data_IF_478188967715
#
_entry.id   IF_478188967715
#
_cell.length_a   1.000
_cell.length_b   1.000
_cell.length_c   1.000
_cell.angle_alpha   90.00
_cell.angle_beta   90.00
_cell.angle_gamma   90.00
#
_symmetry.space_group_name_H-M   'P 1'
#
loop_
_entity.id
_entity.type
_entity.pdbx_description
1 polymer ?
#
# COMPACT_ATOMS: atom_id res chain seq x y z
N UNK A 1 -10.92 35.76 -31.56
CA UNK A 1 -9.25 35.12 -31.22
C UNK A 1 -9.38 35.06 -30.19
N UNK A 2 -9.66 33.70 -29.33
CA UNK A 2 -9.65 33.61 -27.97
C UNK A 2 -8.19 33.26 -27.48
N UNK A 3 -7.34 33.79 -26.45
CA UNK A 3 -6.03 33.59 -26.25
C UNK A 3 -6.19 32.93 -24.65
N UNK A 4 -6.15 31.36 -25.22
CA UNK A 4 -6.01 30.60 -23.79
C UNK A 4 -5.02 30.86 -22.98
N UNK A 5 -5.26 31.65 -21.79
CA UNK A 5 -4.03 31.95 -20.68
C UNK A 5 -4.32 30.50 -20.29
N UNK A 6 -2.91 30.25 -20.59
CA UNK A 6 -2.57 28.84 -19.60
C UNK A 6 -2.08 29.60 -17.93
N UNK A 7 -3.09 29.28 -16.86
CA UNK A 7 -2.40 29.48 -15.83
C UNK A 7 -2.10 28.21 -15.47
N UNK A 8 -1.11 28.14 -14.57
CA UNK A 8 -0.32 27.23 -14.20
C UNK A 8 -1.20 27.21 -12.53
N UNK A 9 -1.56 25.79 -12.55
CA UNK A 9 -2.50 25.36 -11.05
C UNK A 9 -1.77 26.25 -9.93
N UNK A 10 -2.85 26.26 -9.15
CA UNK A 10 -2.37 26.93 -7.65
C UNK A 10 -1.66 25.94 -6.83
N UNK A 11 -0.93 26.52 -5.57
CA UNK A 11 -0.37 25.19 -5.14
C UNK A 11 -1.48 24.64 -3.90
N UNK A 12 -2.64 25.28 -4.26
CA UNK A 12 -4.11 24.80 -3.31
C UNK A 12 -4.88 23.47 -4.36
N UNK A 13 -4.44 24.20 -5.84
CA UNK A 13 -5.31 22.98 -6.88
C UNK A 13 -4.09 21.97 -6.97
N UNK A 14 -2.87 22.21 -6.82
CA UNK A 14 -2.28 21.01 -6.88
C UNK A 14 -2.21 19.89 -5.78
N UNK A 15 -2.71 20.18 -4.51
CA UNK A 15 -2.96 19.40 -3.17
C UNK A 15 -4.30 18.64 -4.02
N UNK A 16 -5.31 19.80 -4.24
CA UNK A 16 -6.38 19.30 -3.91
C UNK A 16 -6.38 17.99 -5.36
N UNK A 17 -5.69 18.28 -6.58
CA UNK A 17 -5.53 17.27 -7.23
C UNK A 17 -4.84 16.08 -7.42
N UNK A 18 -3.92 16.59 -5.98
CA UNK A 18 -2.57 15.16 -5.72
C UNK A 18 -3.03 13.94 -5.61
N UNK A 19 -2.32 13.17 -6.60
CA UNK A 19 -3.03 11.72 -6.77
C UNK A 19 -2.05 11.16 -5.62
N UNK A 20 -3.22 10.71 -4.34
CA UNK A 20 -2.63 10.62 -2.97
C UNK A 20 -1.79 9.25 -3.62
N UNK A 21 -0.98 8.96 -3.29
CA UNK A 21 0.20 7.42 -3.85
C UNK A 21 -0.33 6.67 -2.67
N UNK A 22 -1.11 5.54 -2.75
CA UNK A 22 -1.40 4.00 -1.93
C UNK A 22 0.22 3.03 -1.43
N UNK A 23 -0.65 2.68 -0.46
CA UNK A 23 0.45 2.50 0.79
C UNK A 23 1.39 0.99 -0.38
N UNK A 24 2.42 1.59 -0.59
CA UNK A 24 3.42 0.71 -0.62
C UNK A 24 4.69 0.43 0.47
N UNK A 25 5.56 -0.72 0.51
CA UNK A 25 5.93 -2.00 -0.19
C UNK A 25 4.89 -3.38 0.38
N UNK A 26 4.72 -3.54 -0.29
CA UNK A 26 4.29 -5.23 0.03
C UNK A 26 4.97 -6.31 -0.89
N UNK A 27 5.89 -6.79 -0.47
CA UNK A 27 6.67 -7.89 -1.64
C UNK A 27 6.32 -9.73 -0.96
N UNK A 28 5.00 -9.78 -2.17
CA UNK A 28 4.30 -11.45 -1.96
C UNK A 28 4.87 -11.08 -3.60
N UNK A 29 6.30 -12.28 -3.59
CA UNK A 29 6.25 -13.07 -4.91
C UNK A 29 5.51 -14.44 -4.59
N UNK A 30 4.81 -15.02 -5.21
CA UNK A 30 4.22 -16.15 -5.15
C UNK A 30 2.84 -16.71 -5.77
N UNK A 31 2.48 -15.94 -6.11
CA UNK A 31 1.18 -16.20 -7.63
C UNK A 31 1.31 -15.32 -8.90
N UNK A 32 1.07 -16.06 -9.99
CA UNK A 32 1.01 -15.57 -11.05
C UNK A 32 -0.32 -14.20 -11.52
N UNK A 33 0.50 -13.30 -11.93
CA UNK A 33 -0.37 -12.11 -12.30
C UNK A 33 -0.73 -11.88 -13.59
N UNK A 34 -2.15 -12.59 -13.89
CA UNK A 34 -2.29 -12.39 -15.21
C UNK A 34 -2.52 -11.07 -15.93
N UNK A 35 -2.85 -10.10 -15.49
CA UNK A 35 -2.35 -8.86 -15.63
C UNK A 35 -1.44 -8.02 -16.39
N UNK A 36 -0.24 -8.74 -16.09
CA UNK A 36 1.00 -8.99 -16.21
C UNK A 36 1.01 -9.44 -17.94
N UNK A 37 0.74 -10.35 -18.42
CA UNK A 37 0.63 -11.13 -19.40
C UNK A 37 -0.16 -10.44 -20.38
N UNK A 38 -1.43 -9.76 -19.75
CA UNK A 38 -2.39 -9.24 -20.89
C UNK A 38 -1.43 -7.65 -20.96
N UNK A 39 -1.17 -6.91 -20.23
CA UNK A 39 -0.53 -5.52 -20.36
C UNK A 39 0.94 -6.07 -21.28
N UNK A 40 1.47 -6.40 -21.30
CA UNK A 40 2.80 -7.43 -22.45
C UNK A 40 2.24 -7.78 -24.03
N UNK A 41 0.79 -7.97 -24.32
CA UNK A 41 -0.15 -8.09 -25.12
C UNK A 41 -0.41 -6.88 -25.77
N UNK A 42 -1.11 -6.19 -24.88
CA UNK A 42 -1.02 -4.56 -25.23
C UNK A 42 -0.23 -3.67 -25.51
N UNK A 43 0.88 -3.57 -25.23
CA UNK A 43 2.55 -3.15 -24.79
C UNK A 43 3.02 -3.58 -26.95
N UNK A 44 2.85 -4.83 -27.38
CA UNK A 44 3.06 -5.45 -28.14
C UNK A 44 1.93 -4.74 -29.44
N UNK A 45 0.88 -4.55 -29.28
CA UNK A 45 -0.32 -3.92 -30.10
C UNK A 45 0.31 -2.41 -29.98
N UNK A 46 0.62 -1.72 -29.24
CA UNK A 46 0.16 -0.32 -28.83
C UNK A 46 1.50 0.47 -28.08
N UNK A 47 2.77 0.38 -29.07
CA UNK A 47 4.19 0.43 -28.52
C UNK A 47 3.64 1.82 -27.93
N UNK A 48 4.70 2.58 -26.91
CA UNK A 48 4.75 3.84 -26.43
C UNK A 48 3.48 4.64 -25.57
N UNK A 49 2.63 3.71 -25.33
CA UNK A 49 1.33 3.88 -25.02
C UNK A 49 1.61 3.28 -23.43
N UNK A 50 0.93 4.03 -22.99
CA UNK A 50 0.47 3.88 -21.08
C UNK A 50 -0.65 3.16 -21.15
N UNK A 51 -0.26 1.52 -20.66
CA UNK A 51 -1.05 0.87 -20.46
C UNK A 51 -1.69 0.35 -19.04
N UNK A 52 -2.83 0.69 -19.11
CA UNK A 52 -3.57 0.16 -18.03
C UNK A 52 -4.84 -0.72 -17.62
N UNK A 53 -4.65 -1.66 -17.13
CA UNK A 53 -5.75 -2.83 -17.00
C UNK A 53 -6.50 -3.03 -15.80
N UNK A 54 -7.71 -2.97 -15.87
CA UNK A 54 -8.91 -3.01 -15.15
C UNK A 54 -8.29 -4.46 -14.30
N UNK A 55 -8.64 -3.88 -12.90
CA UNK A 55 -8.40 -5.76 -11.92
C UNK A 55 -9.24 -5.45 -10.67
N UNK A 56 -10.65 -5.49 -10.72
CA UNK A 56 -11.27 -5.42 -9.80
C UNK A 56 -11.52 -4.01 -9.97
N UNK A 57 -12.07 -3.29 -8.27
CA UNK A 57 -11.88 -2.01 -8.35
C UNK A 57 -10.42 -0.66 -9.10
N UNK A 58 -9.62 -1.41 -9.33
CA UNK A 58 -8.67 -0.47 -9.86
C UNK A 58 -7.93 -0.66 -11.20
N UNK A 59 -7.47 0.14 -11.72
CA UNK A 59 -6.67 0.47 -12.90
C UNK A 59 -5.36 0.30 -12.58
N UNK A 60 -4.29 -1.14 -13.06
CA UNK A 60 -3.21 -1.15 -12.79
C UNK A 60 -2.25 -1.63 -13.90
N UNK A 61 -1.25 -0.77 -13.42
CA UNK A 61 0.08 -0.62 -14.66
C UNK A 61 0.77 -1.56 -14.59
N UNK A 62 1.54 -1.86 -14.93
CA UNK A 62 2.73 -3.24 -15.09
C UNK A 62 3.96 -2.95 -16.19
N UNK A 63 5.36 -2.59 -15.28
CA UNK A 63 6.87 -2.95 -15.67
C UNK A 63 7.20 -1.25 -16.28
N UNK A 64 7.33 -0.65 -17.64
CA UNK A 64 7.44 0.27 -18.18
C UNK A 64 6.58 1.21 -17.55
N UNK A 65 5.16 0.71 -17.87
CA UNK A 65 4.05 1.63 -17.50
C UNK A 65 4.32 2.17 -15.63
N UNK A 66 4.03 1.19 -15.32
CA UNK A 66 4.37 1.07 -13.82
C UNK A 66 5.46 2.35 -13.27
N UNK A 67 6.93 1.88 -13.92
CA UNK A 67 7.93 2.64 -13.79
C UNK A 67 7.70 4.27 -14.21
N UNK A 68 7.32 4.25 -15.31
CA UNK A 68 7.02 5.94 -15.83
C UNK A 68 5.59 6.34 -14.97
N UNK A 69 4.94 5.77 -14.18
CA UNK A 69 4.19 6.65 -13.53
C UNK A 69 4.34 6.87 -11.66
N UNK A 70 5.60 5.76 -11.30
CA UNK A 70 6.22 6.19 -10.48
C UNK A 70 7.21 7.60 -10.78
N UNK A 71 8.08 7.19 -11.63
CA UNK A 71 8.95 8.84 -12.20
C UNK A 71 8.04 9.98 -11.98
N UNK A 72 7.04 9.94 -12.65
CA UNK A 72 6.25 10.99 -13.17
C UNK A 72 5.07 11.58 -12.00
N UNK A 73 4.68 10.67 -11.44
CA UNK A 73 3.50 10.88 -10.16
C UNK A 73 4.32 10.64 -8.90
N UNK A 74 5.44 10.08 -8.42
CA UNK A 74 5.86 9.29 -7.48
C UNK A 74 5.19 8.49 -6.79
N UNK A 75 4.28 7.49 -7.61
CA UNK A 75 3.39 6.25 -7.07
C UNK A 75 4.10 5.53 -6.95
N UNK A 76 3.50 4.68 -5.58
CA UNK A 76 4.72 3.51 -4.85
C UNK A 76 4.69 2.46 -6.22
N UNK A 77 5.70 2.34 -6.36
CA UNK A 77 5.94 0.41 -7.48
C UNK A 77 5.82 -0.49 -5.92
N UNK A 78 5.17 -1.91 -6.36
CA UNK A 78 4.90 -3.23 -5.87
C UNK A 78 5.32 -4.25 -6.68
N UNK A 79 6.27 -5.20 -6.25
CA UNK A 79 6.57 -6.28 -6.78
C UNK A 79 5.53 -6.99 -6.65
N UNK A 80 5.14 -8.26 -7.69
CA UNK A 80 4.20 -8.75 -7.62
C UNK A 80 4.78 -9.90 -9.03
N UNK A 81 3.86 -10.95 -9.05
CA UNK A 81 4.24 -12.06 -9.75
C UNK A 81 5.04 -13.35 -9.28
N UNK A 82 5.57 -14.36 -10.14
CA UNK A 82 6.27 -15.28 -9.33
C UNK A 82 7.99 -14.97 -9.05
N UNK A 83 8.40 -15.83 -8.51
CA UNK A 83 10.48 -15.89 -8.51
C UNK A 83 10.61 -15.81 -9.92
N UNK A 84 10.43 -16.59 -10.54
CA UNK A 84 11.04 -16.72 -12.52
C UNK A 84 10.53 -15.43 -13.21
N UNK A 85 9.12 -14.63 -12.56
CA UNK A 85 8.48 -13.65 -13.73
C UNK A 85 8.10 -13.02 -13.02
N UNK A 86 8.93 -11.73 -12.25
CA UNK A 86 8.80 -10.91 -11.21
C UNK A 86 8.67 -9.67 -11.99
N UNK A 87 7.32 -8.98 -11.71
CA UNK A 87 6.67 -7.53 -12.31
C UNK A 87 6.83 -6.88 -11.07
N UNK A 88 6.58 -5.42 -11.93
CA UNK A 88 6.36 -4.13 -11.11
C UNK A 88 5.20 -3.56 -11.00
N UNK A 89 4.21 -3.61 -10.15
CA UNK A 89 3.00 -3.05 -9.88
C UNK A 89 2.89 -1.75 -9.68
N UNK A 90 1.98 -0.39 -9.94
CA UNK A 90 1.64 0.16 -9.80
C UNK A 90 -0.13 0.35 -10.32
N UNK A 91 -1.15 0.75 -8.96
CA UNK A 91 -2.66 0.54 -9.26
C UNK A 91 -3.39 1.84 -8.14
N UNK A 92 -4.38 2.02 -9.13
CA UNK A 92 -4.90 3.46 -8.73
C UNK A 92 -6.41 3.46 -8.77
N UNK A 93 -7.18 3.82 -8.32
CA UNK A 93 -8.98 3.39 -8.18
C UNK A 93 -9.53 3.54 -9.44
N UNK A 94 -10.17 2.94 -9.94
CA UNK A 94 -10.93 3.43 -11.36
C UNK A 94 -12.15 4.52 -11.22
N UNK A 95 -12.39 4.28 -10.14
CA UNK A 95 -13.23 6.05 -10.09
C UNK A 95 -12.55 7.07 -10.60
N UNK A 96 -13.34 7.92 -11.75
CA UNK A 96 -12.76 9.02 -12.33
C UNK A 96 -11.46 8.75 -13.16
N UNK A 97 -10.96 7.95 -13.21
CA UNK A 97 -9.65 7.46 -13.99
C UNK A 97 -9.46 8.24 -14.83
N UNK A 98 -10.34 8.48 -16.18
CA UNK A 98 -10.25 9.35 -16.70
C UNK A 98 -9.89 11.41 -16.87
N UNK A 99 -10.23 11.39 -15.84
CA UNK A 99 -9.75 12.44 -14.86
C UNK A 99 -8.41 12.67 -14.83
N UNK A 100 -7.97 11.50 -14.12
CA UNK A 100 -6.76 11.21 -13.15
C UNK A 100 -5.70 10.69 -14.62
N UNK A 101 -5.82 10.73 -15.53
CA UNK A 101 -5.02 10.16 -16.52
C UNK A 101 -4.95 11.16 -17.76
N UNK A 102 -6.66 11.71 -17.52
CA UNK A 102 -6.26 12.89 -18.59
C UNK A 102 -5.05 13.75 -17.83
N UNK A 103 -5.04 14.48 -16.34
CA UNK A 103 -3.98 15.26 -16.51
C UNK A 103 -2.35 15.08 -16.98
N UNK A 104 -2.01 13.31 -16.60
CA UNK A 104 -0.36 12.64 -17.36
C UNK A 104 -0.84 12.71 -18.79
N UNK A 105 -2.33 13.08 -19.54
CA UNK A 105 -1.65 12.82 -21.09
C UNK A 105 -2.07 14.28 -21.53
N UNK A 106 -2.37 15.45 -20.74
CA UNK A 106 -2.23 16.90 -21.12
C UNK A 106 -0.87 17.23 -20.51
N UNK A 107 -0.21 16.79 -19.57
CA UNK A 107 0.72 17.71 -18.91
C UNK A 107 1.61 17.19 -19.46
N UNK A 108 2.03 15.53 -20.06
CA UNK A 108 3.34 15.14 -20.58
C UNK A 108 2.66 14.38 -21.95
N UNK A 109 2.11 14.72 -22.20
CA UNK A 109 1.34 14.46 -23.82
C UNK A 109 1.79 13.02 -24.30
N UNK A 110 1.04 11.47 -23.19
CA UNK A 110 1.92 10.81 -23.56
C UNK A 110 0.24 10.01 -24.29
N UNK A 111 0.20 9.22 -24.79
CA UNK A 111 -0.60 8.51 -25.06
C UNK A 111 -1.12 7.16 -24.40
N UNK A 112 -2.45 6.78 -24.48
CA UNK A 112 -2.68 5.77 -23.44
C UNK A 112 -3.54 4.68 -24.12
N UNK A 113 -3.52 3.53 -23.05
CA UNK A 113 -4.31 1.98 -23.92
C UNK A 113 -4.97 2.10 -22.13
N UNK A 114 -6.62 2.20 -22.18
CA UNK A 114 -7.05 1.40 -20.63
C UNK A 114 -7.74 0.84 -21.31
N UNK A 115 -7.75 -1.08 -20.69
CA UNK A 115 -8.15 -2.43 -20.89
C UNK A 115 -9.46 -2.27 -19.04
N UNK A 116 -10.98 -1.99 -19.77
CA UNK A 116 -11.83 -2.25 -18.31
C UNK A 116 -12.55 -3.33 -19.00
N UNK A 117 -12.96 -4.11 -17.43
CA UNK A 117 -13.77 -5.32 -17.44
C UNK A 117 -12.87 -6.53 -16.81
N UNK A 118 -13.92 -7.61 -16.53
CA UNK A 118 -12.76 -8.99 -16.53
C UNK A 118 -12.63 -9.37 -17.14
N UNK A 119 -11.87 -11.16 -16.58
CA UNK A 119 -11.81 -12.45 -17.70
C UNK A 119 -12.99 -12.87 -17.99
N UNK A 120 -14.17 -12.94 -16.95
CA UNK A 120 -15.60 -13.03 -16.97
C UNK A 120 -16.38 -12.89 -18.15
N UNK A 121 -16.27 -11.12 -17.86
CA UNK A 121 -17.38 -10.36 -18.64
C UNK A 121 -16.62 -9.76 -19.71
N UNK A 122 -15.51 -9.96 -20.57
CA UNK A 122 -15.04 -9.65 -21.27
C UNK A 122 -14.09 -8.28 -21.36
N UNK A 123 -13.54 -7.63 -21.81
CA UNK A 123 -12.88 -6.88 -21.67
C UNK A 123 -12.84 -5.88 -22.92
N UNK A 124 -13.29 -4.63 -22.56
CA UNK A 124 -13.28 -3.75 -23.72
C UNK A 124 -12.16 -2.40 -23.72
N UNK A 125 -11.50 -2.19 -24.68
CA UNK A 125 -9.86 -1.67 -24.95
C UNK A 125 -10.61 -0.34 -25.31
N UNK A 126 -9.44 0.80 -24.70
CA UNK A 126 -9.74 2.26 -24.90
C UNK A 126 -8.61 2.45 -25.74
N UNK A 127 -8.42 3.57 -26.51
CA UNK A 127 -6.79 4.09 -27.25
C UNK A 127 -7.24 5.43 -27.26
N UNK A 128 -6.38 5.90 -26.91
CA UNK A 128 -6.31 7.63 -26.75
C UNK A 128 -6.55 8.10 -28.33
N UNK A 129 -7.08 9.12 -28.97
CA UNK A 129 -7.46 9.38 -30.16
C UNK A 129 -5.99 10.16 -30.92
N UNK A 130 -4.90 10.67 -29.99
CA UNK A 130 -3.63 11.30 -30.48
C UNK A 130 -2.35 10.28 -30.64
N UNK A 131 -2.11 9.80 -31.49
CA UNK A 131 -1.41 8.35 -31.44
C UNK A 131 0.37 9.37 -31.52
N UNK A 132 0.03 10.50 -32.15
CA UNK A 132 1.22 11.37 -32.43
C UNK A 132 1.84 11.93 -30.99
N UNK A 133 1.33 11.98 -30.07
CA UNK A 133 1.82 12.19 -28.66
C UNK A 133 2.95 11.57 -28.17
N UNK A 134 4.26 12.46 -27.43
CA UNK A 134 5.69 11.80 -27.05
C UNK A 134 5.90 10.59 -26.43
N UNK A 135 5.98 9.43 -27.70
CA UNK A 135 6.20 8.40 -26.78
C UNK A 135 7.68 8.36 -26.46
N UNK A 136 8.40 8.85 -26.25
CA UNK A 136 10.07 9.00 -26.02
C UNK A 136 9.81 8.51 -24.40
N UNK A 137 8.81 9.02 -23.92
CA UNK A 137 9.21 8.93 -22.51
C UNK A 137 8.81 7.64 -22.01
N UNK A 138 7.97 6.94 -22.41
CA UNK A 138 8.08 5.37 -22.74
C UNK A 138 8.87 4.43 -23.19
N UNK A 139 9.21 5.04 -23.93
CA UNK A 139 10.40 4.26 -24.89
C UNK A 139 12.00 4.63 -24.18
N UNK A 140 12.03 5.47 -23.35
CA UNK A 140 13.36 5.76 -22.54
C UNK A 140 13.39 5.08 -21.46
N UNK A 141 12.30 4.48 -20.95
CA UNK A 141 12.41 3.35 -20.07
C UNK A 141 12.80 1.83 -20.65
N UNK A 142 13.67 1.63 -20.61
CA UNK A 142 14.75 0.32 -21.13
C UNK A 142 14.42 -1.05 -20.49
N UNK A 143 14.07 -2.40 -20.74
CA UNK A 143 14.28 -3.41 -20.19
C UNK A 143 14.71 -3.26 -19.20
N UNK A 144 16.35 -2.99 -19.18
CA UNK A 144 17.28 -2.82 -18.14
C UNK A 144 16.93 -2.38 -16.90
N UNK A 145 16.58 -0.89 -17.27
CA UNK A 145 16.01 -0.14 -16.07
C UNK A 145 14.84 -1.18 -15.41
N UNK A 146 13.82 -1.88 -15.85
CA UNK A 146 12.76 -2.10 -15.24
C UNK A 146 13.20 -3.20 -14.32
N UNK A 147 14.43 -4.08 -15.29
CA UNK A 147 15.25 -5.41 -14.67
C UNK A 147 16.23 -4.84 -12.93
N UNK A 148 16.86 -3.53 -13.17
CA UNK A 148 17.14 -3.34 -12.18
C UNK A 148 16.81 -3.01 -11.09
N UNK A 149 15.40 -2.21 -11.37
CA UNK A 149 14.26 -1.94 -10.38
C UNK A 149 13.84 -3.19 -9.67
N UNK A 150 13.52 -4.03 -10.18
CA UNK A 150 12.90 -5.51 -9.47
C UNK A 150 13.87 -6.00 -8.84
N UNK A 151 15.22 -5.88 -9.42
CA UNK A 151 16.55 -6.41 -8.26
C UNK A 151 16.43 -5.75 -6.81
N UNK A 152 16.45 -4.21 -7.35
CA UNK A 152 16.00 -3.35 -5.99
C UNK A 152 15.44 -3.82 -4.86
N UNK A 153 14.13 -4.13 -5.65
CA UNK A 153 12.88 -4.20 -4.51
C UNK A 153 13.19 -5.51 -3.87
N UNK A 154 13.62 -6.63 -5.03
CA UNK A 154 13.89 -7.94 -4.38
C UNK A 154 14.80 -8.00 -3.51
N UNK A 155 16.15 -7.37 -3.52
CA UNK A 155 17.08 -6.90 -2.21
C UNK A 155 16.55 -6.23 -1.22
N UNK A 156 16.08 -5.15 -1.07
CA UNK A 156 15.58 -4.33 -0.49
C UNK A 156 14.24 -5.68 0.98
N UNK A 157 13.74 -5.88 -0.25
CA UNK A 157 13.14 -7.12 0.24
C UNK A 157 13.63 -8.59 1.47
N UNK A 158 14.41 -8.86 0.81
CA UNK A 158 15.12 -9.21 1.56
C UNK A 158 15.90 -8.83 2.43
N UNK A 159 16.93 -7.69 2.68
CA UNK A 159 16.87 -7.25 3.61
C UNK A 159 16.30 -6.47 4.45
N UNK A 160 14.95 -6.15 4.56
CA UNK A 160 13.77 -6.01 5.19
C UNK A 160 13.30 -7.68 5.84
N UNK A 161 13.42 -8.74 5.47
CA UNK A 161 13.64 -10.18 5.59
C UNK A 161 14.51 -10.55 6.60
N UNK A 162 15.82 -10.06 6.24
CA UNK A 162 16.91 -10.33 6.73
C UNK A 162 16.62 -9.07 8.20
N UNK A 163 16.43 -8.25 8.17
CA UNK A 163 15.94 -7.64 9.64
C UNK A 163 15.22 -8.06 10.30
N UNK A 164 13.98 -8.31 9.53
CA UNK A 164 13.26 -9.17 10.48
C UNK A 164 13.98 -10.61 11.51
N UNK A 165 14.63 -10.78 10.32
CA UNK A 165 15.20 -12.32 10.89
C UNK A 165 16.45 -12.04 12.12
N UNK A 166 16.69 -10.89 11.95
CA UNK A 166 17.87 -9.93 13.23
C UNK A 166 17.40 -9.48 14.29
N UNK A 167 16.15 -8.70 14.24
CA UNK A 167 15.50 -8.41 14.99
C UNK A 167 14.78 -9.63 15.69
N UNK A 168 14.65 -11.15 15.26
CA UNK A 168 14.11 -11.88 15.63
C UNK A 168 15.21 -13.22 16.53
N UNK A 169 16.13 -12.98 15.88
CA UNK A 169 17.14 -13.90 16.18
C UNK A 169 17.76 -12.70 17.82
N UNK A 170 17.36 -11.69 18.02
CA UNK A 170 17.97 -11.01 19.16
C UNK A 170 16.44 -10.42 20.13
N UNK A 171 16.05 -11.80 20.80
CA UNK A 171 15.22 -11.79 21.93
C UNK A 171 15.24 -10.41 22.27
N UNK A 172 15.98 -9.99 23.12
CA UNK A 172 16.22 -8.31 24.04
C UNK A 172 15.86 -7.11 23.40
N UNK A 173 16.52 -6.94 22.14
CA UNK A 173 15.98 -5.75 21.37
C UNK A 173 14.02 -5.96 20.75
N UNK A 174 14.00 -7.27 20.99
CA UNK A 174 12.39 -7.47 20.28
C UNK A 174 11.40 -7.06 21.22
N UNK A 175 11.93 -7.30 22.35
CA UNK A 175 10.57 -7.39 23.54
C UNK A 175 10.69 -5.10 23.81
N UNK A 176 11.80 -5.02 23.40
CA UNK A 176 12.06 -3.59 23.43
C UNK A 176 11.31 -2.35 22.72
N UNK A 177 11.15 -3.08 21.42
CA UNK A 177 10.36 -2.81 20.16
C UNK A 177 9.50 -3.25 20.41
N UNK A 178 8.56 -4.53 21.15
CA UNK A 178 7.44 -4.71 21.12
C UNK A 178 6.67 -3.45 22.04
N UNK A 179 7.41 -2.98 23.25
CA UNK A 179 6.79 -2.16 24.46
C UNK A 179 6.83 -0.63 23.97
N UNK A 180 7.85 -0.30 22.79
CA UNK A 180 7.79 0.84 22.52
C UNK A 180 6.79 1.09 21.42
N UNK A 181 6.58 0.32 20.48
CA UNK A 181 5.21 0.80 19.38
C UNK A 181 3.76 0.61 19.64
N UNK A 182 4.02 -0.96 20.72
CA UNK A 182 2.46 -0.85 21.79
C UNK A 182 2.47 0.88 22.85
N UNK A 183 3.40 1.25 22.80
CA UNK A 183 3.57 2.38 23.69
C UNK A 183 2.77 3.68 22.48
N UNK A 184 3.22 3.63 21.21
CA UNK A 184 3.74 4.46 20.20
C UNK A 184 1.95 4.81 19.98
N UNK A 185 1.39 3.42 19.32
CA UNK A 185 -0.08 2.71 19.19
C UNK A 185 -1.00 3.68 20.12
N UNK A 186 -0.70 3.27 21.19
CA UNK A 186 -1.60 3.65 22.54
C UNK A 186 -1.87 4.89 22.63
N UNK A 187 -0.48 5.85 22.58
CA UNK A 187 -0.48 6.99 22.78
C UNK A 187 -1.55 8.40 21.82
N UNK A 188 -1.42 7.63 20.06
CA UNK A 188 -2.29 8.07 19.64
C UNK A 188 -3.21 7.85 19.40
N UNK A 189 -3.88 6.42 19.89
CA UNK A 189 -5.54 6.26 19.97
C UNK A 189 -5.87 7.08 21.01
N UNK A 190 -5.06 7.07 21.89
CA UNK A 190 -5.64 7.90 23.57
C UNK A 190 -6.54 9.23 22.96
N UNK A 191 -5.07 10.38 21.93
CA UNK A 191 -5.42 11.23 21.35
C UNK A 191 -6.83 11.73 20.24
N UNK A 192 -6.60 10.65 19.44
CA UNK A 192 -7.43 10.68 18.52
C UNK A 192 -9.04 9.96 19.57
N UNK A 193 -9.34 9.22 20.63
CA UNK A 193 -10.34 8.76 21.16
C UNK A 193 -10.71 9.69 22.35
N UNK A 194 -9.63 10.67 22.59
CA UNK A 194 -10.18 12.29 23.23
C UNK A 194 -11.21 13.33 22.68
N UNK A 195 -10.67 13.13 21.26
CA UNK A 195 -11.13 14.17 20.70
C UNK A 195 -12.53 13.48 19.75
N UNK A 196 -12.63 12.49 19.95
CA UNK A 196 -14.31 12.16 19.65
C UNK A 196 -14.78 12.63 20.09
N UNK A 197 -16.16 12.73 19.34
CA UNK A 197 -17.78 12.91 20.13
C UNK A 197 -18.15 12.32 20.60
N UNK A 198 -18.69 12.27 22.29
CA UNK A 198 -19.30 11.53 23.38
C UNK A 198 -20.09 10.11 22.85
N UNK A 199 -20.85 10.22 22.22
CA UNK A 199 -21.73 9.19 21.75
C UNK A 199 -21.26 8.18 20.42
N UNK A 200 -19.74 8.55 19.92
CA UNK A 200 -18.65 7.34 19.39
C UNK A 200 -17.49 7.27 20.35
N UNK A 201 -16.98 8.34 21.50
CA UNK A 201 -16.15 7.76 22.11
C UNK A 201 -16.60 6.62 23.35
N UNK A 202 -17.98 6.54 23.36
CA UNK A 202 -18.42 5.77 24.54
C UNK A 202 -19.03 4.30 23.66
N UNK A 203 -19.02 4.32 22.66
CA UNK A 203 -19.64 3.16 21.65
C UNK A 203 -18.22 2.04 21.02
N UNK A 204 -17.37 3.39 20.35
CA UNK A 204 -15.88 2.94 19.67
C UNK A 204 -14.95 2.91 20.54
N UNK A 205 -14.55 4.06 20.73
CA UNK A 205 -13.43 4.36 21.65
C UNK A 205 -13.29 4.12 23.05
N UNK A 206 -14.39 3.22 23.56
CA UNK A 206 -13.46 2.80 24.35
C UNK A 206 -13.82 1.20 24.58
N UNK A 207 -14.51 0.56 23.51
CA UNK A 207 -13.53 -0.63 22.52
C UNK A 207 -12.35 -0.77 22.29
N UNK A 208 -12.04 0.10 21.98
CA UNK A 208 -10.58 0.62 21.29
C UNK A 208 -9.53 0.65 22.37
N UNK A 209 -9.77 1.72 23.18
CA UNK A 209 -9.13 1.45 24.46
C UNK A 209 -9.00 0.89 25.99
N UNK A 210 -9.80 -0.13 25.98
CA UNK A 210 -10.12 -1.81 26.22
C UNK A 210 -9.15 -2.48 25.71
N UNK A 211 -9.57 -2.85 24.51
CA UNK A 211 -8.38 -3.80 23.19
C UNK A 211 -7.00 -3.38 23.46
N UNK A 212 -6.63 -1.89 23.80
CA UNK A 212 -4.80 -1.53 23.65
C UNK A 212 -4.82 -1.71 25.19
N UNK A 213 -5.70 -1.25 26.23
CA UNK A 213 -4.81 -2.02 27.60
C UNK A 213 -4.89 -3.30 27.54
N UNK A 214 -5.55 -3.88 27.20
CA UNK A 214 -5.22 -5.60 27.30
C UNK A 214 -3.63 -5.55 26.34
N UNK A 215 -3.56 -5.02 25.26
CA UNK A 215 -2.58 -5.05 24.64
C UNK A 215 -1.09 -5.07 25.33
N UNK A 216 -1.21 -3.54 26.08
CA UNK A 216 -0.19 -3.04 26.64
C UNK A 216 -0.01 -3.84 28.21
N UNK A 217 -0.98 -4.39 28.64
CA UNK A 217 -0.62 -5.41 29.84
C UNK A 217 -0.21 -6.59 29.45
N UNK A 218 -0.28 -7.29 27.66
CA UNK A 218 0.11 -8.45 27.53
C UNK A 218 1.89 -7.73 27.72
N UNK A 219 2.23 -6.96 26.51
CA UNK A 219 3.40 -6.65 26.18
C UNK A 219 4.27 -6.27 27.51
N UNK A 220 3.98 -5.51 28.80
CA UNK A 220 4.59 -5.27 29.81
C UNK A 220 4.59 -6.33 30.55
N UNK A 221 4.19 -7.54 30.68
CA UNK A 221 4.10 -8.95 31.48
C UNK A 221 4.87 -9.75 30.49
N UNK A 222 4.79 -9.75 29.06
CA UNK A 222 6.09 -10.78 28.48
C UNK A 222 6.98 -10.93 29.29
N UNK A 223 8.18 -10.51 29.91
CA UNK A 223 9.59 -10.41 30.63
C UNK A 223 9.04 -11.23 31.31
N UNK A 224 7.83 -11.62 32.30
CA UNK A 224 7.52 -12.18 33.71
C UNK A 224 6.73 -13.32 33.30
N UNK A 225 6.18 -13.88 32.43
CA UNK A 225 5.26 -14.65 31.93
C UNK A 225 5.55 -15.73 31.48
N UNK A 226 5.41 -17.05 32.26
CA UNK A 226 5.60 -18.28 32.23
C UNK A 226 5.26 -18.97 30.55
N UNK A 227 3.89 -18.24 30.21
CA UNK A 227 3.59 -19.28 29.45
C UNK A 227 3.27 -17.99 28.20
N UNK A 228 4.30 -17.61 27.90
CA UNK A 228 4.70 -16.69 26.82
C UNK A 228 3.86 -16.67 25.35
N UNK A 229 3.48 -18.14 25.20
CA UNK A 229 3.22 -18.26 23.91
C UNK A 229 1.57 -18.14 23.51
N UNK A 230 1.02 -18.34 25.28
CA UNK A 230 -0.97 -17.79 25.02
C UNK A 230 -0.59 -16.69 24.91
N UNK A 231 0.42 -15.73 25.99
CA UNK A 231 0.20 -14.36 26.22
C UNK A 231 0.11 -13.55 24.81
N UNK A 232 1.43 -14.26 23.99
CA UNK A 232 1.59 -13.66 22.82
C UNK A 232 0.18 -13.96 21.62
N UNK A 233 -0.60 -15.25 21.79
CA UNK A 233 -2.02 -14.84 21.02
C UNK A 233 -2.81 -14.33 21.64
N UNK A 234 -2.67 -13.86 22.97
CA UNK A 234 -3.90 -13.13 22.98
C UNK A 234 -3.62 -11.53 22.82
N UNK A 235 -2.48 -11.45 22.61
CA UNK A 235 -2.04 -10.00 22.02
C UNK A 235 -2.68 -10.00 20.92
N UNK A 236 -2.02 -11.35 19.96
CA UNK A 236 -2.37 -11.00 18.83
C UNK A 236 -3.93 -10.72 18.45
N UNK A 237 -4.74 -11.85 18.97
CA UNK A 237 -5.98 -11.25 18.66
C UNK A 237 -6.57 -10.14 19.29
N UNK A 238 -6.16 -9.57 20.15
CA UNK A 238 -6.60 -8.45 20.35
C UNK A 238 -6.15 -6.97 19.47
N UNK A 239 -4.92 -7.46 18.67
CA UNK A 239 -4.15 -6.38 17.68
C UNK A 239 -5.91 -6.87 16.43
N UNK A 240 -5.76 -7.79 16.37
CA UNK A 240 -6.57 -8.21 15.45
C UNK A 240 -7.93 -7.52 15.43
N UNK A 241 -8.19 -7.10 16.71
CA UNK A 241 -9.79 -6.57 17.21
C UNK A 241 -9.29 -5.03 17.00
N UNK A 242 -8.35 -4.39 17.55
CA UNK A 242 -7.73 -2.82 16.92
C UNK A 242 -7.61 -3.10 15.00
N UNK A 243 -7.32 -3.68 14.91
CA UNK A 243 -7.37 -3.70 13.01
C UNK A 243 -9.03 -3.41 13.03
N UNK A 244 -9.59 -3.79 13.21
CA UNK A 244 -10.88 -4.64 12.76
C UNK A 244 -11.88 -3.34 13.20
N UNK A 245 -11.72 -2.49 14.47
CA UNK A 245 -12.21 -0.84 14.68
C UNK A 245 -11.65 -0.04 14.27
N UNK A 246 -10.19 0.17 13.65
CA UNK A 246 -9.90 0.70 13.33
C UNK A 246 -10.28 1.03 11.68
N UNK A 247 -10.61 -0.18 10.97
CA UNK A 247 -11.26 -0.01 9.80
C UNK A 247 -13.12 0.15 9.84
N UNK A 248 -13.37 -0.13 10.92
CA UNK A 248 -14.76 0.27 11.09
C UNK A 248 -14.80 1.85 11.60
N UNK A 249 -13.99 2.43 12.50
CA UNK A 249 -13.35 3.83 12.52
C UNK A 249 -13.88 5.01 11.48
N UNK A 250 -13.02 4.36 9.87
CA UNK A 250 -13.25 5.10 8.48
C UNK A 250 -14.62 5.46 8.30
N UNK A 251 -15.98 4.47 8.53
CA UNK A 251 -16.54 4.57 7.93
C UNK A 251 -17.91 5.93 8.99
N UNK A 252 -17.79 5.69 9.72
CA UNK A 252 -18.05 6.58 11.26
C UNK A 252 -18.11 8.32 10.18
N UNK A 253 -18.64 8.42 9.81
CA UNK A 253 -19.05 10.02 9.35
C UNK A 253 -18.03 10.93 10.28
N UNK A 254 -18.01 11.20 11.25
CA UNK A 254 -18.03 12.45 12.16
C UNK A 254 -16.40 12.55 13.01
N UNK A 255 -15.87 11.34 12.41
CA UNK A 255 -14.36 11.16 12.83
C UNK A 255 -13.34 11.50 11.83
N UNK A 256 -12.48 12.13 12.13
CA UNK A 256 -11.13 13.15 11.71
C UNK A 256 -9.95 12.97 12.17
N UNK A 257 -9.91 11.15 12.56
CA UNK A 257 -8.71 10.67 12.75
C UNK A 257 -7.87 10.19 11.34
N UNK A 258 -6.56 9.85 12.11
CA UNK A 258 -5.33 9.59 10.95
C UNK A 258 -5.33 8.05 10.53
N UNK A 259 -6.34 7.50 10.41
CA UNK A 259 -6.99 6.28 10.55
C UNK A 259 -6.09 5.27 9.73
N UNK A 260 -5.37 6.07 8.66
CA UNK A 260 -4.14 5.18 7.85
C UNK A 260 -3.04 4.51 8.56
N UNK A 261 -2.34 6.06 9.47
CA UNK A 261 -1.53 6.03 10.13
C UNK A 261 -1.53 4.50 10.98
N UNK A 262 -2.44 5.31 12.13
CA UNK A 262 -2.94 4.09 13.21
C UNK A 262 -3.09 2.57 12.98
N UNK A 263 -3.46 2.70 11.43
CA UNK A 263 -3.83 1.13 10.98
C UNK A 263 -2.14 0.57 10.80
N UNK A 264 -1.32 1.75 10.32
CA UNK A 264 -0.11 1.33 9.55
C UNK A 264 0.65 0.48 11.31
N UNK A 265 0.91 1.23 12.34
CA UNK A 265 1.30 1.00 13.59
C UNK A 265 0.79 -0.57 13.87
N UNK A 266 -0.59 -0.65 13.79
CA UNK A 266 -1.41 -2.20 14.63
C UNK A 266 -0.90 -2.98 13.31
N UNK A 267 -0.38 -2.68 12.40
CA UNK A 267 0.06 -4.35 11.50
C UNK A 267 1.28 -3.92 11.74
N UNK A 268 2.28 -3.32 11.86
CA UNK A 268 3.60 -3.25 12.75
C UNK A 268 3.47 -4.19 14.09
N UNK A 269 2.64 -3.72 14.66
CA UNK A 269 3.13 -4.36 16.15
C UNK A 269 2.18 -5.19 16.28
N UNK A 270 1.14 -5.91 14.85
CA UNK A 270 1.05 -7.48 15.14
C UNK A 270 2.26 -8.12 14.13
N UNK A 271 2.75 -7.57 13.13
CA UNK A 271 4.03 -8.41 12.53
C UNK A 271 5.22 -8.58 13.53
N UNK A 272 5.62 -7.75 14.72
CA UNK A 272 6.27 -8.15 15.97
C UNK A 272 5.64 -9.29 16.59
N UNK A 273 4.52 -9.11 16.95
CA UNK A 273 4.23 -10.24 18.06
C UNK A 273 3.76 -11.16 17.25
N UNK A 274 3.94 -11.61 15.87
CA UNK A 274 3.66 -12.98 14.82
C UNK A 274 5.34 -13.13 14.76
N UNK A 275 5.91 -12.30 14.72
CA UNK A 275 7.39 -12.98 14.62
C UNK A 275 7.63 -13.76 15.85
N UNK A 276 7.27 -13.08 17.41
CA UNK A 276 7.94 -13.69 18.20
C UNK A 276 6.73 -15.00 18.72
N UNK A 277 5.33 -15.13 18.09
CA UNK A 277 4.79 -16.24 18.17
C UNK A 277 5.45 -17.94 17.39
N UNK A 278 5.99 -17.06 16.10
CA UNK A 278 6.88 -18.03 15.83
C UNK A 278 8.30 -18.47 16.08
N UNK A 279 8.72 -17.65 16.89
CA UNK A 279 9.94 -18.22 17.75
C UNK A 279 10.32 -19.02 18.59
N UNK A 280 9.00 -18.09 19.85
CA UNK A 280 8.44 -19.19 20.82
C UNK A 280 8.25 -20.59 20.79
N UNK A 281 7.59 -20.99 19.41
CA UNK A 281 7.09 -22.27 18.22
C UNK A 281 8.43 -22.97 18.18
N UNK A 282 9.62 -22.89 17.94
CA UNK A 282 10.60 -23.51 17.72
C UNK A 282 11.99 -23.48 19.06
N UNK A 283 11.47 -22.86 19.69
CA UNK A 283 12.41 -23.55 21.10
C UNK A 283 11.84 -24.37 21.98
N UNK A 284 12.34 -25.90 21.81
CA UNK A 284 11.96 -26.95 22.72
C UNK A 284 11.90 -26.57 24.24
#
# INVERSE_FOLDING_TARGET
MYELQHTAPTAEESTKFSLRAYKGIDVGLGHDDPGATIARTLEQKYPGHLILIQSGKFLQGYDRTAYTLYTLKQYKLKLVGTTSEPHIRVGFPIGNFNRRLWQLVQEFGIPYVVSLGSQAEGRVVYVSQHPELDSAVLTAVSDAVVAEVIHDLQQRGALNKASAKALLANPDTSVFKLKSQAQDLDLQLLQDIIRMPRDLRATHGENLRACMARIMRGVFAYGLEDNKTQLLKGISADVDLVKHYLVQGQRLSKLKAEFEHRAGLAVELGRLVGGLIRTNAVQP
#
